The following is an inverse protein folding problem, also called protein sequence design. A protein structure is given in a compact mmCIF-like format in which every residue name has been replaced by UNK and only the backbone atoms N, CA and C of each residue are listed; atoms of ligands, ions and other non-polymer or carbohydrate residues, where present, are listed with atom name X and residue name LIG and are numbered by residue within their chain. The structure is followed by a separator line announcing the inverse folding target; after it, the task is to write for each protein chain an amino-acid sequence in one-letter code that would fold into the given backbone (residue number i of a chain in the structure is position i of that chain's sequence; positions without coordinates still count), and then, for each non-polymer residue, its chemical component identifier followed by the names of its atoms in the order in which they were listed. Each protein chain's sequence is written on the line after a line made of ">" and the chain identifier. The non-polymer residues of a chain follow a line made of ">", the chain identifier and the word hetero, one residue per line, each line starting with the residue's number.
data_IF_409706892904
#
_entry.id   IF_409706892904
#
_cell.length_a   1.000
_cell.length_b   1.000
_cell.length_c   1.000
_cell.angle_alpha   90.00
_cell.angle_beta   90.00
_cell.angle_gamma   90.00
#
_symmetry.space_group_name_H-M   'P 1'
#
loop_
_entity.id
_entity.type
_entity.pdbx_description
1 polymer ?
#
# COMPACT_ATOMS: atom_id res chain seq x y z
N UNK A 1 -28.53 0.33 -20.76
CA UNK A 1 -27.47 -0.37 -20.81
C UNK A 1 -27.06 -1.16 -19.07
N UNK A 2 -27.29 -2.75 -19.24
CA UNK A 2 -27.32 -4.00 -18.15
C UNK A 2 -26.27 -3.93 -18.18
N UNK A 3 -25.55 -3.43 -17.00
CA UNK A 3 -24.33 -4.24 -16.07
C UNK A 3 -24.22 -5.58 -16.23
N UNK A 4 -23.83 -6.15 -16.87
CA UNK A 4 -23.55 -7.90 -16.70
C UNK A 4 -23.15 -7.62 -15.33
N UNK A 5 -23.79 -8.70 -14.47
CA UNK A 5 -23.27 -8.70 -12.95
C UNK A 5 -22.04 -9.78 -13.24
N UNK A 6 -20.99 -9.73 -13.35
CA UNK A 6 -19.76 -10.63 -13.09
C UNK A 6 -20.43 -11.60 -12.14
N UNK A 7 -20.08 -12.89 -12.52
CA UNK A 7 -20.06 -13.69 -11.63
C UNK A 7 -18.97 -13.98 -10.18
N UNK A 8 -19.58 -13.25 -9.18
CA UNK A 8 -18.37 -13.26 -8.12
C UNK A 8 -17.38 -14.33 -8.23
N UNK A 9 -18.13 -15.44 -8.32
CA UNK A 9 -17.32 -16.44 -8.22
C UNK A 9 -15.93 -16.70 -9.23
N UNK A 10 -16.23 -16.29 -10.70
CA UNK A 10 -14.75 -15.85 -11.45
C UNK A 10 -13.24 -15.05 -10.78
N UNK A 11 -13.75 -14.05 -9.45
CA UNK A 11 -13.26 -13.42 -8.92
C UNK A 11 -12.51 -14.27 -7.83
N UNK A 12 -13.42 -15.42 -7.08
CA UNK A 12 -12.54 -15.86 -6.25
C UNK A 12 -11.49 -16.81 -6.44
N UNK A 13 -10.34 -16.15 -5.44
CA UNK A 13 -9.09 -17.25 -5.70
C UNK A 13 -9.05 -18.11 -4.15
N UNK A 14 -8.91 -19.41 -3.95
CA UNK A 14 -8.90 -19.92 -2.90
C UNK A 14 -6.93 -20.48 -2.84
N UNK A 15 -6.40 -20.18 -1.88
CA UNK A 15 -5.16 -20.13 -1.49
C UNK A 15 -5.20 -22.08 -1.40
N UNK A 16 -4.80 -22.79 -1.55
CA UNK A 16 -4.99 -24.32 -0.95
C UNK A 16 -3.42 -24.55 -0.97
N UNK A 17 -2.75 -25.42 0.36
CA UNK A 17 -1.64 -26.52 0.13
C UNK A 17 -1.79 -27.47 -0.89
N UNK A 18 -0.83 -27.66 -1.51
CA UNK A 18 -0.32 -28.76 -1.94
C UNK A 18 -0.23 -30.10 -1.21
N UNK A 19 -1.12 -30.72 -2.12
CA UNK A 19 -1.89 -31.98 -1.94
C UNK A 19 -2.80 -32.06 -0.95
N UNK A 20 -3.60 -30.99 -0.76
CA UNK A 20 -5.07 -30.84 -0.74
C UNK A 20 -6.51 -30.51 -1.51
N UNK A 21 -7.41 -30.34 -1.34
CA UNK A 21 -8.55 -29.80 -2.00
C UNK A 21 -8.92 -28.46 -1.91
N UNK A 22 -9.74 -27.52 -2.57
CA UNK A 22 -10.07 -26.71 -2.40
C UNK A 22 -11.25 -26.76 -1.40
N UNK A 23 -11.80 -26.09 -0.40
CA UNK A 23 -12.83 -26.03 0.77
C UNK A 23 -14.20 -25.60 -0.06
N UNK A 24 -13.88 -24.90 -1.09
CA UNK A 24 -15.10 -24.14 -1.82
C UNK A 24 -15.42 -24.94 -3.27
N UNK A 25 -16.85 -25.03 -3.42
CA UNK A 25 -16.84 -25.76 -4.87
C UNK A 25 -17.10 -24.08 -5.69
N UNK A 26 -16.64 -23.70 -6.39
CA UNK A 26 -15.64 -22.43 -7.33
C UNK A 26 -14.81 -21.28 -7.23
N UNK A 27 -14.39 -20.55 -8.06
CA UNK A 27 -13.33 -19.87 -8.23
C UNK A 27 -12.67 -20.48 -8.99
N UNK A 28 -11.00 -20.21 -8.41
CA UNK A 28 -9.96 -21.05 -8.89
C UNK A 28 -8.69 -21.49 -7.80
N UNK A 29 -8.43 -22.28 -7.83
CA UNK A 29 -7.42 -22.96 -7.12
C UNK A 29 -5.67 -22.68 -7.01
N UNK A 30 -5.34 -21.71 -6.30
CA UNK A 30 -3.84 -21.53 -6.21
C UNK A 30 -2.93 -22.42 -5.14
N UNK A 31 -2.11 -23.18 -5.95
CA UNK A 31 -1.62 -24.74 -4.85
C UNK A 31 -0.24 -23.41 -4.56
N UNK A 32 0.05 -23.79 -3.19
CA UNK A 32 1.42 -23.44 -2.85
C UNK A 32 2.06 -24.46 -1.59
N UNK A 33 3.43 -24.99 -1.08
CA UNK A 33 3.65 -26.01 -0.84
C UNK A 33 3.29 -25.58 0.97
N UNK A 34 3.50 -24.50 1.01
CA UNK A 34 3.36 -24.02 2.81
C UNK A 34 1.76 -22.58 2.35
N UNK A 35 0.68 -22.73 3.19
CA UNK A 35 -0.28 -22.48 3.71
C UNK A 35 0.49 -20.41 3.50
N UNK A 36 1.56 -20.34 4.22
CA UNK A 36 1.80 -18.75 4.62
C UNK A 36 2.51 -18.17 2.87
N UNK A 37 3.10 -18.83 2.27
CA UNK A 37 3.66 -18.33 1.46
C UNK A 37 2.46 -18.16 0.28
N UNK A 38 1.26 -18.72 0.62
CA UNK A 38 0.42 -18.59 -0.60
C UNK A 38 -0.43 -17.37 0.10
N UNK A 39 -0.94 -17.23 1.46
CA UNK A 39 -1.55 -16.15 1.87
C UNK A 39 -0.79 -14.94 2.02
N UNK A 40 0.98 -14.71 1.79
CA UNK A 40 1.38 -13.64 1.75
C UNK A 40 1.40 -13.06 0.30
N UNK A 41 1.62 -14.23 -0.60
CA UNK A 41 1.47 -13.84 -2.06
C UNK A 41 0.06 -13.03 -2.23
N UNK A 42 -1.36 -13.82 -1.59
CA UNK A 42 -2.25 -13.46 -1.65
C UNK A 42 -2.73 -11.85 -1.04
N UNK A 43 -2.22 -11.63 0.38
CA UNK A 43 -1.82 -9.93 0.53
C UNK A 43 -1.18 -9.27 -0.30
N UNK A 44 -0.14 -9.50 -0.89
CA UNK A 44 0.58 -8.85 -1.66
C UNK A 44 -0.63 -8.02 -3.24
N UNK A 45 -1.82 -8.49 -2.98
CA UNK A 45 -2.40 -8.70 -4.28
C UNK A 45 -3.94 -7.92 -4.14
N UNK A 46 -3.79 -7.86 -2.49
CA UNK A 46 -5.67 -7.79 -1.94
C UNK A 46 -5.26 -5.95 -1.46
N UNK A 47 -6.34 -5.62 -1.75
CA UNK A 47 -6.71 -4.23 -1.73
C UNK A 47 -7.43 -3.78 0.00
N UNK A 48 -7.36 -4.99 0.53
CA UNK A 48 -8.46 -5.04 1.86
C UNK A 48 -8.61 -6.75 2.56
N UNK A 49 -8.06 -6.75 3.71
CA UNK A 49 -8.01 -8.07 4.30
C UNK A 49 -9.51 -7.84 5.50
N UNK A 50 -10.43 -9.13 5.67
CA UNK A 50 -10.84 -9.25 5.93
C UNK A 50 -10.84 -10.75 7.25
N UNK A 51 -11.08 -10.59 8.71
CA UNK A 51 -10.27 -11.66 9.49
C UNK A 51 -12.06 -12.41 9.74
N UNK A 52 -12.22 -13.75 9.38
CA UNK A 52 -13.08 -14.41 10.01
C UNK A 52 -12.50 -15.84 11.06
N UNK A 53 -13.10 -15.47 12.32
CA UNK A 53 -12.56 -17.02 13.09
C UNK A 53 -10.75 -17.00 12.71
N UNK A 54 -10.56 -17.59 12.66
CA UNK A 54 -9.20 -18.60 12.43
C UNK A 54 -8.86 -18.70 14.04
N UNK A 55 -7.56 -19.83 13.61
CA UNK A 55 -6.25 -19.88 14.76
C UNK A 55 -5.01 -20.37 14.44
N UNK A 56 -4.46 -19.39 14.58
CA UNK A 56 -2.74 -19.04 14.79
C UNK A 56 -2.74 -18.27 13.75
N UNK A 57 -2.29 -18.79 12.32
CA UNK A 57 -1.93 -18.03 11.25
C UNK A 57 -2.60 -16.82 10.52
N UNK A 58 -3.82 -17.00 11.24
CA UNK A 58 -4.31 -15.99 10.69
C UNK A 58 -4.13 -14.34 11.20
N UNK A 59 -3.77 -14.50 12.26
CA UNK A 59 -3.96 -13.37 13.59
C UNK A 59 -2.01 -12.98 12.76
N UNK A 60 -1.15 -13.63 12.60
CA UNK A 60 -0.06 -13.17 11.81
C UNK A 60 -0.19 -12.58 10.17
N UNK A 61 -1.09 -13.41 9.83
CA UNK A 61 -0.94 -12.17 8.34
C UNK A 61 -1.65 -11.02 8.58
N UNK A 62 -2.83 -10.94 9.38
CA UNK A 62 -3.35 -9.89 9.87
C UNK A 62 -2.44 -8.81 10.03
N UNK A 63 -1.85 -8.86 10.91
CA UNK A 63 -0.60 -8.24 11.02
C UNK A 63 0.69 -7.57 10.01
N UNK A 64 0.62 -8.63 9.35
CA UNK A 64 1.65 -8.47 8.18
C UNK A 64 0.79 -7.74 7.15
N UNK A 65 -0.38 -8.06 6.82
CA UNK A 65 -1.38 -6.57 5.76
C UNK A 65 -1.38 -5.44 6.40
N UNK A 66 -1.39 -5.23 7.85
CA UNK A 66 -1.44 -4.16 8.25
C UNK A 66 -0.15 -3.41 8.22
N UNK A 67 1.31 -3.84 8.50
CA UNK A 67 2.36 -3.45 8.18
C UNK A 67 2.34 -2.98 7.04
N UNK A 68 1.96 -3.73 6.07
CA UNK A 68 1.74 -3.33 4.39
C UNK A 68 0.87 -2.23 4.21
N UNK A 69 0.67 -1.63 5.12
CA UNK A 69 -0.70 -0.62 4.95
C UNK A 69 -2.12 -1.12 3.99
N UNK A 70 -2.12 -2.05 4.05
CA UNK A 70 -3.52 -2.61 4.04
C UNK A 70 -5.08 -2.42 5.08
N UNK A 71 -5.93 -2.29 4.48
CA UNK A 71 -6.65 -2.28 5.58
C UNK A 71 -7.36 -3.27 6.31
N UNK A 72 -7.81 -3.97 7.42
CA UNK A 72 -7.88 -5.06 7.90
C UNK A 72 -8.99 -4.81 8.70
N UNK A 73 -9.65 -5.43 8.49
CA UNK A 73 -11.19 -5.79 8.95
C UNK A 73 -11.61 -6.81 10.23
N UNK A 74 -11.36 -7.37 11.36
CA UNK A 74 -11.56 -8.42 12.12
C UNK A 74 -12.96 -8.21 11.82
N UNK A 75 -13.74 -9.56 12.03
CA UNK A 75 -15.10 -9.59 12.46
C UNK A 75 -15.03 -10.28 13.86
N UNK A 76 -15.02 -9.43 14.73
CA UNK A 76 -14.81 -10.08 15.85
C UNK A 76 -15.81 -11.46 16.67
N UNK A 77 -17.38 -11.10 16.19
CA UNK A 77 -18.07 -12.22 16.36
C UNK A 77 -17.88 -13.68 15.75
N UNK A 78 -17.29 -13.92 15.20
CA UNK A 78 -17.12 -15.04 14.62
C UNK A 78 -15.45 -15.93 15.44
N UNK A 79 -15.21 -15.36 16.37
CA UNK A 79 -14.42 -15.71 17.39
C UNK A 79 -12.81 -15.70 16.79
N UNK A 80 -12.23 -16.29 17.60
CA UNK A 80 -10.73 -16.70 17.01
C UNK A 80 -9.57 -15.47 17.13
N UNK A 81 -8.65 -15.92 16.45
CA UNK A 81 -7.99 -15.01 15.76
C UNK A 81 -8.46 -13.47 15.21
N UNK A 82 -9.76 -13.25 14.74
CA UNK A 82 -10.17 -11.86 14.37
C UNK A 82 -10.48 -11.09 15.63
N UNK A 83 -11.48 -12.21 16.98
CA UNK A 83 -11.03 -11.14 18.09
C UNK A 83 -10.31 -10.67 18.54
N UNK A 84 -9.27 -12.08 18.93
CA UNK A 84 -7.47 -11.47 19.89
C UNK A 84 -7.23 -10.07 18.51
N UNK A 85 -7.17 -10.39 17.27
CA UNK A 85 -6.86 -9.07 16.86
C UNK A 85 -7.41 -8.08 17.31
N UNK A 86 -8.80 -8.02 16.83
CA UNK A 86 -9.66 -6.70 17.28
C UNK A 86 -9.48 -6.11 18.75
N UNK A 87 -8.99 -6.84 19.70
CA UNK A 87 -8.35 -6.51 21.13
C UNK A 87 -7.25 -6.18 21.08
N UNK A 88 -5.86 -6.88 20.18
CA UNK A 88 -5.21 -6.06 20.63
C UNK A 88 -5.30 -4.45 19.66
N UNK A 89 -5.80 -4.29 18.75
CA UNK A 89 -5.94 -3.34 18.20
C UNK A 89 -6.44 -2.22 19.17
N UNK A 90 -7.82 -2.72 20.02
CA UNK A 90 -8.10 -1.84 21.20
C UNK A 90 -6.86 -1.37 22.07
N UNK A 91 -6.31 -2.52 22.85
CA UNK A 91 -5.35 -2.24 23.34
C UNK A 91 -4.39 -1.02 22.97
N UNK A 92 -4.01 -1.04 21.91
CA UNK A 92 -2.91 -0.35 21.16
C UNK A 92 -2.84 1.37 20.75
N UNK A 93 -4.19 2.09 22.10
CA UNK A 93 -4.52 3.53 21.73
C UNK A 93 -4.11 4.09 21.40
N UNK A 94 -2.18 4.52 21.24
CA UNK A 94 -1.45 5.35 20.33
C UNK A 94 -1.53 5.51 19.59
N UNK A 95 -1.87 4.12 18.60
CA UNK A 95 -1.35 3.95 17.24
C UNK A 95 -2.86 3.81 16.19
N UNK A 96 -3.52 4.26 16.54
CA UNK A 96 -4.53 3.62 15.94
C UNK A 96 -5.82 4.69 15.58
N UNK A 97 -5.43 5.60 15.87
CA UNK A 97 -6.08 7.85 15.88
C UNK A 97 -6.41 7.37 13.87
N UNK A 98 -5.28 7.33 13.58
CA UNK A 98 -5.06 7.72 12.28
C UNK A 98 -5.24 6.78 11.19
N UNK A 99 -5.54 5.11 11.65
CA UNK A 99 -5.70 4.30 10.35
C UNK A 99 -6.69 3.38 9.75
N UNK A 100 -7.28 3.76 8.54
CA UNK A 100 -8.30 3.29 8.51
C UNK A 100 -8.03 1.50 8.69
N UNK A 101 -9.29 1.30 8.36
CA UNK A 101 -10.12 1.21 9.67
C UNK A 101 -10.08 1.87 10.74
N UNK A 102 -10.62 2.44 11.06
CA UNK A 102 -10.76 3.12 12.65
C UNK A 102 -11.27 2.24 13.88
N UNK A 103 -10.65 2.42 15.18
CA UNK A 103 -11.54 1.94 16.36
C UNK A 103 -13.31 1.84 16.44
N UNK A 104 -13.82 3.16 16.12
CA UNK A 104 -15.17 3.39 15.90
C UNK A 104 -15.64 2.65 15.14
N UNK A 105 -15.28 2.21 13.85
CA UNK A 105 -15.56 1.68 12.59
C UNK A 105 -15.43 0.29 13.35
N UNK A 106 -14.17 -0.43 13.61
CA UNK A 106 -14.61 -1.82 13.81
C UNK A 106 -15.21 -2.29 14.84
N UNK A 107 -15.62 -1.38 15.78
CA UNK A 107 -16.82 -1.55 16.74
C UNK A 107 -18.08 -1.86 16.11
N UNK A 108 -18.41 -1.65 15.13
CA UNK A 108 -19.54 -1.65 14.16
C UNK A 108 -19.36 -3.45 13.94
N UNK A 109 -18.46 -3.51 13.43
CA UNK A 109 -17.96 -5.11 13.32
C UNK A 109 -18.12 -6.02 14.63
N UNK A 110 -18.22 -5.42 16.09
CA UNK A 110 -18.11 -6.29 17.03
C UNK A 110 -19.36 -6.36 17.70
N UNK A 111 -20.07 -7.35 17.28
CA UNK A 111 -21.08 -8.03 17.29
C UNK A 111 -21.04 -9.54 17.54
N UNK A 112 -22.14 -9.86 17.86
CA UNK A 112 -22.19 -11.17 18.11
C UNK A 112 -23.41 -11.92 17.03
N UNK A 113 -22.82 -12.64 16.47
CA UNK A 113 -23.04 -13.52 15.94
C UNK A 113 -24.26 -14.71 15.87
N UNK A 114 -25.16 -14.81 16.41
CA UNK A 114 -25.98 -15.85 16.73
C UNK A 114 -27.15 -16.46 15.88
N UNK A 115 -27.58 -15.93 15.07
CA UNK A 115 -28.20 -16.21 13.95
C UNK A 115 -28.38 -15.56 12.74
N UNK A 116 -29.08 -15.63 11.43
CA UNK A 116 -29.49 -15.22 10.25
C UNK A 116 -29.07 -13.30 10.45
N UNK A 117 -29.99 -13.08 11.14
CA UNK A 117 -30.34 -11.46 10.86
C UNK A 117 -28.75 -11.16 11.71
N UNK A 118 -28.12 -11.52 12.39
CA UNK A 118 -26.92 -10.86 13.08
C UNK A 118 -25.98 -10.77 12.05
N UNK A 119 -25.80 -11.99 11.16
CA UNK A 119 -25.02 -12.22 9.95
C UNK A 119 -24.93 -10.72 9.22
N UNK A 120 -26.44 -10.32 8.82
CA UNK A 120 -26.83 -9.93 7.75
C UNK A 120 -26.64 -8.08 8.12
N UNK A 121 -26.89 -8.31 9.35
CA UNK A 121 -26.15 -6.44 10.07
C UNK A 121 -24.44 -6.11 9.78
N UNK A 122 -23.93 -7.47 9.97
CA UNK A 122 -22.34 -7.64 10.26
C UNK A 122 -21.89 -7.24 8.72
N UNK A 123 -22.49 -8.15 8.18
CA UNK A 123 -22.26 -8.43 6.33
C UNK A 123 -22.27 -6.83 6.19
N UNK A 124 -23.68 -6.25 5.92
CA UNK A 124 -24.13 -4.58 5.67
C UNK A 124 -22.77 -3.14 6.31
N UNK A 125 -22.90 -3.77 7.77
CA UNK A 125 -21.75 -2.61 8.11
C UNK A 125 -20.22 -3.09 7.46
N UNK A 126 -19.80 -4.00 7.12
CA UNK A 126 -18.51 -4.83 6.50
C UNK A 126 -18.65 -4.10 5.04
N UNK A 127 -19.55 -4.06 4.42
CA UNK A 127 -19.72 -3.72 2.83
C UNK A 127 -19.97 -2.35 3.00
N UNK A 128 -20.20 -1.56 3.59
CA UNK A 128 -20.39 -0.11 3.75
C UNK A 128 -18.69 0.17 4.14
N UNK A 129 -18.46 0.01 5.18
CA UNK A 129 -16.62 -0.14 5.25
C UNK A 129 -15.88 0.15 4.39
N UNK A 130 -15.96 -0.87 3.84
CA UNK A 130 -15.31 -1.61 3.15
C UNK A 130 -15.26 -0.80 1.88
N UNK A 131 -16.48 -0.33 1.44
CA UNK A 131 -16.58 0.96 0.45
C UNK A 131 -15.97 2.18 0.44
N UNK A 132 -16.20 2.60 1.76
CA UNK A 132 -15.48 3.84 1.99
C UNK A 132 -13.97 3.35 2.04
N UNK A 133 -13.47 2.24 3.04
CA UNK A 133 -11.80 2.11 2.34
C UNK A 133 -11.23 2.20 0.97
N UNK A 134 -12.00 1.17 0.21
CA UNK A 134 -11.80 0.72 -0.90
C UNK A 134 -12.30 2.27 -2.39
N UNK A 135 -12.79 2.67 -1.79
CA UNK A 135 -12.94 3.90 -2.18
C UNK A 135 -12.16 5.41 -2.15
N UNK A 136 -12.06 5.93 -0.64
CA UNK A 136 -10.53 6.20 -0.25
C UNK A 136 -9.45 5.97 -0.57
N UNK A 137 -9.12 4.74 -1.35
CA UNK A 137 -7.86 3.89 -1.67
C UNK A 137 -7.90 4.11 -3.05
N UNK A 138 -9.22 3.84 -3.86
CA UNK A 138 -9.42 4.75 -5.06
C UNK A 138 -9.12 5.95 -5.55
N UNK A 139 -9.53 6.79 -4.57
CA UNK A 139 -9.09 8.15 -4.65
C UNK A 139 -7.53 8.44 -4.50
N UNK A 140 -6.76 7.87 -3.83
CA UNK A 140 -5.57 7.62 -4.24
C UNK A 140 -4.80 6.52 -5.01
N UNK A 141 -5.00 6.95 -5.93
CA UNK A 141 -4.44 6.55 -7.12
C UNK A 141 -3.13 7.22 -7.66
N UNK A 142 -2.58 8.01 -6.82
CA UNK A 142 -1.28 8.89 -7.63
C UNK A 142 -0.27 7.95 -6.62
N UNK A 143 1.17 8.49 -7.65
CA UNK A 143 2.39 7.87 -7.29
C UNK A 143 3.03 9.30 -7.12
N UNK A 144 3.51 10.01 -5.75
CA UNK A 144 4.08 11.23 -5.55
C UNK A 144 5.80 10.77 -5.88
N UNK A 145 6.17 11.47 -6.92
CA UNK A 145 7.58 12.04 -7.10
C UNK A 145 8.01 12.86 -6.38
N UNK A 146 8.96 12.81 -5.15
CA UNK A 146 10.20 13.91 -5.02
C UNK A 146 11.57 14.54 -5.20
N UNK A 147 12.38 14.92 -6.11
CA UNK A 147 13.07 14.93 -6.31
C UNK A 147 13.77 16.20 -6.38
N UNK A 148 14.98 16.65 -6.37
CA UNK A 148 15.70 18.26 -6.85
C UNK A 148 15.23 18.59 -7.96
N UNK A 149 14.95 19.73 -8.39
CA UNK A 149 14.63 19.99 -9.93
C UNK A 149 15.80 19.62 -10.50
N UNK A 150 16.97 19.92 -10.57
CA UNK A 150 18.36 19.90 -10.86
C UNK A 150 18.41 18.35 -11.36
N UNK A 151 17.87 17.72 -11.18
CA UNK A 151 17.38 16.38 -11.23
C UNK A 151 16.46 15.86 -12.07
N UNK A 152 16.13 16.70 -13.05
CA UNK A 152 15.12 16.57 -13.66
C UNK A 152 15.24 15.47 -14.51
N UNK A 153 16.54 14.92 -14.85
CA UNK A 153 16.95 14.53 -16.62
C UNK A 153 16.62 12.72 -15.44
N UNK A 154 17.05 12.59 -14.34
CA UNK A 154 16.67 11.17 -13.89
C UNK A 154 15.14 11.16 -13.58
N UNK A 155 14.65 12.54 -13.28
CA UNK A 155 12.73 12.29 -12.96
C UNK A 155 12.43 11.69 -14.32
N UNK A 156 12.54 12.31 -15.87
CA UNK A 156 12.33 11.84 -16.91
C UNK A 156 12.75 10.65 -17.23
N UNK A 157 13.73 10.72 -17.27
CA UNK A 157 14.09 8.45 -17.08
C UNK A 157 13.62 7.97 -16.36
N UNK A 158 13.24 7.93 -15.38
CA UNK A 158 12.12 7.24 -14.16
C UNK A 158 10.71 7.44 -14.71
N UNK A 159 10.17 8.48 -15.42
CA UNK A 159 8.86 8.02 -15.95
C UNK A 159 8.90 8.02 -16.92
N UNK A 160 9.66 7.49 -17.89
CA UNK A 160 9.49 6.71 -19.11
C UNK A 160 9.57 5.63 -19.29
N UNK A 161 10.50 4.74 -17.87
CA UNK A 161 10.73 3.62 -17.44
C UNK A 161 9.18 3.08 -16.65
N UNK A 162 8.55 3.98 -16.09
CA UNK A 162 7.71 3.64 -14.90
C UNK A 162 6.32 3.90 -15.68
N UNK A 163 6.26 4.57 -17.13
CA UNK A 163 4.89 4.23 -17.93
C UNK A 163 4.55 2.56 -18.00
N UNK A 164 6.09 2.17 -18.86
CA UNK A 164 5.76 0.87 -18.94
C UNK A 164 5.75 -0.34 -17.91
N UNK A 165 5.16 -0.36 -16.69
CA UNK A 165 4.81 -1.38 -15.88
C UNK A 165 3.21 -0.60 -15.30
N UNK A 166 2.85 1.02 -15.73
CA UNK A 166 1.55 1.00 -15.31
C UNK A 166 0.48 0.66 -16.42
N UNK A 167 -0.91 0.00 -16.06
CA UNK A 167 -1.64 -0.28 -16.59
C UNK A 167 -2.41 1.32 -16.77
N UNK A 168 -2.62 1.12 -18.28
CA UNK A 168 -3.13 2.54 -18.74
C UNK A 168 -4.90 3.31 -17.99
N UNK A 169 -5.04 4.25 -17.56
CA UNK A 169 -5.58 4.88 -16.89
C UNK A 169 -5.67 4.45 -15.56
N UNK A 170 -4.87 4.03 -15.01
CA UNK A 170 -5.33 3.42 -13.12
C UNK A 170 -4.51 4.43 -12.41
N UNK A 171 -3.23 4.64 -12.80
CA UNK A 171 -2.57 6.35 -11.56
C UNK A 171 -1.84 7.26 -12.63
N UNK A 172 -1.91 7.97 -11.25
CA UNK A 172 -1.51 9.36 -12.19
C UNK A 172 -0.31 9.38 -11.10
N UNK A 173 0.52 10.03 -12.02
CA UNK A 173 1.80 10.18 -11.60
C UNK A 173 2.33 11.66 -11.47
N UNK A 174 2.27 11.97 -10.19
CA UNK A 174 2.41 13.10 -9.96
C UNK A 174 3.85 13.93 -9.58
N UNK A 175 4.07 15.00 -9.86
CA UNK A 175 5.70 15.79 -9.16
C UNK A 175 5.50 17.20 -9.63
N UNK A 176 6.57 18.08 -9.18
CA UNK A 176 5.80 19.50 -8.81
C UNK A 176 5.90 20.20 -10.23
N UNK A 177 6.23 19.92 -11.12
CA UNK A 177 6.01 20.04 -12.61
C UNK A 177 4.81 20.32 -12.77
N UNK A 178 3.37 19.74 -12.76
CA UNK A 178 2.58 20.27 -12.68
C UNK A 178 1.71 21.24 -11.36
N UNK A 179 2.17 21.81 -11.02
CA UNK A 179 1.76 23.34 -10.34
C UNK A 179 1.87 24.22 -11.55
N UNK A 180 0.74 24.45 -11.32
CA UNK A 180 0.63 25.67 -12.28
C UNK A 180 0.73 27.27 -11.82
N UNK A 181 1.01 27.94 -12.60
CA UNK A 181 1.44 29.10 -12.33
C UNK A 181 -0.01 29.91 -11.21
N UNK A 182 -0.03 30.64 -10.49
CA UNK A 182 -0.99 31.00 -9.96
C UNK A 182 -1.27 29.94 -8.31
N UNK A 183 -1.01 28.58 -8.49
CA UNK A 183 -0.76 27.54 -7.27
C UNK A 183 -0.44 27.86 -5.88
N UNK A 184 -0.40 28.12 -4.92
CA UNK A 184 -0.43 27.76 -3.80
C UNK A 184 0.93 26.71 -3.70
N UNK A 185 1.82 26.76 -4.07
CA UNK A 185 3.40 25.38 -4.04
C UNK A 185 3.08 24.24 -2.96
N UNK A 186 2.92 25.03 -1.65
CA UNK A 186 2.62 24.46 -0.61
C UNK A 186 1.53 23.37 -0.50
N UNK A 187 0.34 24.29 -0.88
CA UNK A 187 -1.02 23.38 -0.67
C UNK A 187 -1.45 22.39 -1.97
N UNK A 188 -0.73 22.47 -2.92
CA UNK A 188 -0.65 21.88 -4.03
C UNK A 188 -0.06 20.40 -3.77
N UNK A 189 1.44 20.34 -2.90
CA UNK A 189 2.48 19.71 -2.51
C UNK A 189 1.47 18.44 -1.78
N UNK A 190 0.78 19.33 -0.50
CA UNK A 190 0.51 18.62 0.82
C UNK A 190 -1.19 17.79 0.28
N UNK A 191 -1.94 18.34 -0.64
CA UNK A 191 -3.19 17.61 -1.38
C UNK A 191 -2.58 16.72 -1.95
N UNK A 192 -0.96 16.56 -2.96
CA UNK A 192 -0.51 15.58 -3.52
C UNK A 192 -0.41 14.49 -2.67
N UNK A 193 0.41 14.84 -1.71
CA UNK A 193 0.78 13.45 -0.67
C UNK A 193 -0.55 12.80 0.12
N UNK A 194 -1.29 13.62 0.37
CA UNK A 194 -2.57 13.35 0.81
C UNK A 194 -3.46 12.56 0.10
N UNK A 195 -3.47 12.25 -1.35
CA UNK A 195 -4.08 11.81 -2.53
C UNK A 195 -3.13 10.29 -2.94
N UNK A 196 -2.06 10.30 -3.01
CA UNK A 196 -0.79 9.16 -3.29
C UNK A 196 -1.20 8.03 -2.46
N UNK A 197 -0.79 7.37 -3.21
CA UNK A 197 -0.70 5.64 -2.45
C UNK A 197 0.56 5.55 -2.67
N UNK A 198 1.50 5.73 -3.30
CA UNK A 198 2.68 5.74 -3.10
C UNK A 198 3.49 7.02 -3.25
N UNK A 199 5.09 6.83 -2.82
CA UNK A 199 5.97 7.90 -3.19
C UNK A 199 7.28 7.57 -3.70
N UNK A 200 7.85 7.79 -4.69
CA UNK A 200 9.03 7.84 -4.85
C UNK A 200 9.95 8.97 -4.58
N UNK A 201 11.25 8.50 -3.61
CA UNK A 201 11.79 9.73 -3.64
C UNK A 201 13.04 9.43 -4.55
N UNK A 202 13.74 10.10 -5.21
CA UNK A 202 15.33 10.33 -6.00
C UNK A 202 16.13 10.81 -5.17
N UNK A 203 16.77 10.08 -4.50
CA UNK A 203 17.74 10.52 -3.39
C UNK A 203 19.29 11.46 -4.37
N UNK A 204 19.61 12.01 -4.10
CA UNK A 204 20.98 12.93 -4.62
C UNK A 204 21.51 14.04 -3.50
N UNK A 205 22.68 14.14 -3.71
CA UNK A 205 23.38 15.14 -2.62
C UNK A 205 22.49 16.45 -3.10
N UNK A 206 21.99 16.86 -3.75
CA UNK A 206 20.81 17.89 -4.22
C UNK A 206 19.80 18.22 -3.74
N UNK A 207 19.01 16.92 -3.68
CA UNK A 207 17.60 16.65 -2.68
C UNK A 207 18.42 16.50 -1.12
N UNK A 208 19.21 16.05 -0.72
CA UNK A 208 19.61 16.41 0.34
C UNK A 208 20.06 17.22 1.07
N UNK A 209 20.21 18.24 0.07
CA UNK A 209 20.33 19.91 0.18
C UNK A 209 18.77 21.09 0.24
N UNK A 210 18.37 20.05 -0.58
CA UNK A 210 17.18 20.92 -0.70
C UNK A 210 16.32 21.56 0.58
N UNK A 211 16.45 22.20 1.00
CA UNK A 211 15.41 22.89 2.24
C UNK A 211 14.03 22.27 2.09
N UNK A 212 13.25 23.21 0.99
CA UNK A 212 12.02 22.85 1.00
C UNK A 212 11.62 21.13 1.21
N UNK A 213 12.66 20.71 0.45
CA UNK A 213 12.20 19.26 0.70
C UNK A 213 12.72 18.51 1.98
N UNK A 214 13.51 19.05 2.74
CA UNK A 214 14.00 18.41 4.33
C UNK A 214 12.98 18.87 5.34
N UNK A 215 12.34 20.10 5.01
CA UNK A 215 11.82 21.03 5.84
C UNK A 215 10.33 20.43 5.48
N UNK A 216 9.34 20.66 4.60
CA UNK A 216 8.36 20.33 3.70
C UNK A 216 7.64 18.35 3.14
N UNK A 217 8.33 18.15 2.43
CA UNK A 217 8.07 16.95 1.56
C UNK A 217 8.28 15.94 2.62
N UNK A 218 9.81 15.50 2.88
CA UNK A 218 10.63 14.19 3.33
C UNK A 218 9.43 14.07 5.21
N UNK A 219 9.60 15.53 5.79
CA UNK A 219 9.05 14.65 6.85
C UNK A 219 7.17 14.51 6.34
N UNK A 220 6.38 15.21 5.75
CA UNK A 220 4.82 14.87 5.32
C UNK A 220 4.77 13.21 4.96
N UNK A 221 5.71 12.93 4.19
CA UNK A 221 6.14 11.38 3.11
C UNK A 221 6.50 10.55 4.45
N UNK A 222 7.54 10.41 5.16
CA UNK A 222 7.51 9.67 6.07
C UNK A 222 6.46 9.67 7.43
N UNK A 223 5.94 10.75 7.62
CA UNK A 223 4.44 10.45 8.39
C UNK A 223 3.53 9.84 7.81
N UNK A 224 3.00 10.05 6.85
CA UNK A 224 1.95 9.36 5.71
C UNK A 224 2.38 7.88 6.01
N UNK A 225 4.04 7.41 5.29
CA UNK A 225 4.81 6.21 5.37
C UNK A 225 4.43 5.63 7.04
N UNK A 226 5.00 5.97 7.84
CA UNK A 226 4.48 5.25 8.81
C UNK A 226 3.38 5.24 9.54
N UNK A 227 2.29 6.27 9.15
CA UNK A 227 1.12 5.92 9.13
C UNK A 227 0.29 5.06 8.27
N UNK A 228 0.94 4.04 7.73
CA UNK A 228 0.56 3.31 6.82
C UNK A 228 -0.50 3.94 5.49
N UNK A 229 -0.30 5.12 5.28
CA UNK A 229 -1.03 5.79 4.51
C UNK A 229 -0.84 5.63 3.30
N UNK A 230 0.67 5.53 2.81
CA UNK A 230 1.37 5.29 1.67
C UNK A 230 2.54 4.80 1.66
N UNK A 231 2.90 3.80 0.46
CA UNK A 231 4.11 3.02 0.92
C UNK A 231 5.65 4.24 -0.01
N UNK A 232 6.53 4.04 0.63
CA UNK A 232 7.56 4.54 0.43
C UNK A 232 8.62 4.04 -0.75
N UNK A 233 9.49 4.61 -1.65
CA UNK A 233 10.27 4.03 -2.28
C UNK A 233 11.27 4.88 -2.26
N UNK A 234 12.40 4.35 -2.89
CA UNK A 234 13.31 5.55 -3.17
C UNK A 234 14.42 4.74 -3.82
N UNK A 235 15.28 5.96 -4.91
CA UNK A 235 15.84 5.61 -5.76
C UNK A 235 17.08 6.26 -5.55
N UNK A 236 18.58 5.74 -5.02
CA UNK A 236 19.72 6.52 -4.91
C UNK A 236 20.34 6.92 -6.08
N UNK A 237 20.52 8.24 -6.54
CA UNK A 237 21.29 8.63 -8.01
C UNK A 237 22.63 9.12 -7.72
N UNK A 238 23.26 10.08 -6.77
CA UNK A 238 24.23 10.12 -6.68
C UNK A 238 24.82 9.80 -4.88
N UNK A 239 25.89 9.74 -4.35
CA UNK A 239 26.42 9.52 -3.30
C UNK A 239 26.04 10.51 -2.41
N UNK A 240 24.89 10.50 -1.63
CA UNK A 240 24.13 11.13 -0.61
C UNK A 240 24.72 10.52 1.42
N UNK A 241 25.97 11.19 1.41
CA UNK A 241 26.36 11.25 2.88
C UNK A 241 25.80 11.64 4.43
N UNK A 242 24.32 12.15 3.66
CA UNK A 242 23.80 12.53 4.77
C UNK A 242 22.61 11.77 5.63
N UNK A 243 22.36 12.06 6.72
CA UNK A 243 21.77 11.10 8.04
C UNK A 243 20.40 10.88 7.76
N UNK A 244 20.07 11.42 6.39
CA UNK A 244 18.76 10.49 5.73
C UNK A 244 18.28 9.04 6.00
N UNK A 245 19.40 8.42 6.30
CA UNK A 245 19.60 7.04 6.61
C UNK A 245 18.33 6.60 7.68
N UNK A 246 18.53 7.46 8.65
CA UNK A 246 17.97 6.93 10.19
C UNK A 246 16.52 7.02 9.96
N UNK A 247 15.67 8.27 8.90
CA UNK A 247 14.48 7.95 8.56
C UNK A 247 13.90 7.17 7.72
N UNK A 248 14.70 6.83 6.68
CA UNK A 248 14.53 5.96 5.23
C UNK A 248 15.24 4.33 5.61
N UNK A 249 16.20 4.20 6.13
CA UNK A 249 16.67 3.12 6.38
C UNK A 249 15.66 1.87 6.47
N UNK A 250 14.58 2.07 7.05
CA UNK A 250 13.83 0.84 6.79
C UNK A 250 13.04 0.34 5.79
N UNK A 251 13.47 1.15 4.61
CA UNK A 251 13.27 1.18 3.01
C UNK A 251 14.24 0.97 2.38
N UNK A 252 14.69 -0.26 2.29
CA UNK A 252 15.68 -1.25 1.35
C UNK A 252 15.87 -0.75 0.10
N UNK A 253 17.73 0.29 0.64
CA UNK A 253 18.06 0.96 -0.91
C UNK A 253 19.74 -0.26 -0.60
N UNK A 254 19.54 -1.37 -1.78
CA UNK A 254 20.97 -2.19 -1.71
C UNK A 254 21.48 -1.54 -3.07
N UNK A 255 21.68 -0.62 -3.34
CA UNK A 255 22.08 -0.35 -5.04
C UNK A 255 23.48 0.52 -4.77
N UNK A 256 24.43 0.82 -5.79
CA UNK A 256 24.76 1.88 -5.92
C UNK A 256 24.05 2.90 -6.67
N UNK A 257 25.33 4.07 -6.63
CA UNK A 257 24.51 5.03 -7.22
C UNK A 257 24.41 5.30 -8.46
N UNK A 258 22.88 5.53 -9.29
CA UNK A 258 22.49 5.42 -10.74
C UNK A 258 23.81 5.78 -11.45
N UNK A 259 24.37 7.27 -10.76
CA UNK A 259 25.02 7.88 -11.56
C UNK A 259 26.44 7.49 -11.65
N UNK A 260 27.15 6.36 -10.63
CA UNK A 260 28.47 5.83 -10.03
C UNK A 260 28.30 4.66 -11.34
N UNK A 261 27.13 4.17 -12.01
CA UNK A 261 26.71 2.55 -12.97
C UNK A 261 27.87 3.46 -13.62
N UNK A 262 28.57 2.55 -14.75
CA UNK A 262 29.37 3.03 -15.83
C UNK A 262 28.42 2.46 -16.99
N UNK A 263 27.23 1.57 -16.61
CA UNK A 263 26.63 0.80 -18.02
C UNK A 263 25.59 1.45 -17.82
N UNK A 264 24.30 2.18 -18.98
CA UNK A 264 23.34 2.43 -18.75
C UNK A 264 22.38 1.08 -18.77
N UNK A 265 22.69 0.41 -19.23
CA UNK A 265 21.77 -1.07 -18.75
C UNK A 265 21.75 -1.45 -17.48
N UNK A 266 23.04 -0.57 -16.35
CA UNK A 266 22.51 -1.26 -14.87
C UNK A 266 21.88 -0.24 -14.37
N UNK A 267 21.85 0.91 -14.98
CA UNK A 267 20.79 1.96 -14.49
C UNK A 267 19.39 1.83 -15.04
N UNK A 268 19.18 1.13 -16.19
CA UNK A 268 17.54 0.84 -16.86
C UNK A 268 17.33 -0.32 -16.11
N UNK A 269 18.30 -0.94 -15.17
CA UNK A 269 17.76 -2.46 -14.62
C UNK A 269 17.70 -2.10 -13.29
N UNK A 270 18.38 -1.56 -12.79
CA UNK A 270 17.57 -0.66 -10.97
C UNK A 270 16.18 -0.29 -11.35
N UNK A 271 16.16 0.63 -12.25
CA UNK A 271 15.01 1.49 -12.50
C UNK A 271 13.70 0.54 -12.88
N UNK A 272 14.43 -0.80 -13.87
CA UNK A 272 12.87 -1.58 -13.76
C UNK A 272 12.79 -2.38 -12.55
N UNK A 273 13.59 -2.67 -11.65
CA UNK A 273 13.24 -3.25 -10.46
C UNK A 273 12.54 -2.57 -9.85
N UNK A 274 12.45 -1.36 -9.35
CA UNK A 274 11.89 -0.44 -8.41
C UNK A 274 10.46 -0.33 -9.22
N UNK A 275 10.38 -0.03 -10.64
CA UNK A 275 8.92 -0.03 -11.02
C UNK A 275 8.27 -1.19 -10.81
N UNK A 276 8.72 -2.40 -11.08
CA UNK A 276 8.46 -3.73 -10.57
C UNK A 276 7.59 -3.81 -9.20
N UNK A 277 8.68 -3.54 -8.51
CA UNK A 277 8.22 -2.99 -7.45
C UNK A 277 6.78 -2.22 -6.48
N UNK A 278 7.01 -1.60 -7.45
CA UNK A 278 5.80 -0.44 -7.82
C UNK A 278 4.41 -1.13 -7.82
N UNK A 279 4.44 -1.69 -9.14
CA UNK A 279 3.66 -2.58 -9.90
C UNK A 279 3.04 -3.52 -8.98
N UNK A 280 3.93 -4.16 -8.31
CA UNK A 280 3.54 -5.32 -6.97
C UNK A 280 2.50 -4.86 -6.02
N UNK A 281 2.86 -3.63 -5.81
CA UNK A 281 2.23 -2.89 -4.53
C UNK A 281 0.79 -2.19 -5.20
N UNK A 282 0.36 -2.50 -6.25
CA UNK A 282 -1.30 -1.75 -7.00
C UNK A 282 -1.69 -3.32 -7.14
#
# INVERSE_FOLDING_TARGET
>A
MTRRRENVLDRLVQVVKEGTFPDYRGGRAAYFKEYFDGFTAAIQRADAVVLLGGVGGTYDLAYIARQQGLPVFPVPGTGGDALRFYDTLRESSAATAMVSPTLSELDTLNRPITNKGDAEMVIEALENQLGRSLNARGERNRIFISYSREDCVWLNLFKTVLEQYLPEQRFLVWDDTQIEAGDRFREAIDAAIGTARMAVLLVSSRFCKSEFIQQNELPALCRAAGEGRLRLFWLLIDDCKFGLASQIEALHAPYLPLAEMKDASQQLSTIHEICSHLQQGF
#
